data_IF_443003901432
#
_entry.id   IF_443003901432
#
_cell.length_a   1.000
_cell.length_b   1.000
_cell.length_c   1.000
_cell.angle_alpha   90.00
_cell.angle_beta   90.00
_cell.angle_gamma   90.00
#
_symmetry.space_group_name_H-M   'P 1'
#
loop_
_entity.id
_entity.type
_entity.pdbx_description
1 polymer ?
#
# COMPACT_ATOMS: atom_id res chain seq x y z
N UNK A 1 4.45 -0.94 11.06
CA UNK A 1 4.23 -2.14 11.38
C UNK A 1 3.24 -2.72 10.77
N UNK A 2 1.58 -2.21 11.43
CA UNK A 2 0.72 -2.76 10.83
C UNK A 2 0.07 -3.05 9.76
N UNK A 3 0.11 -1.90 9.15
CA UNK A 3 -0.59 -2.12 7.41
C UNK A 3 0.23 -2.54 7.02
N UNK A 4 1.65 -3.27 7.05
CA UNK A 4 2.58 -4.14 6.37
C UNK A 4 2.32 -5.43 6.76
N UNK A 5 1.88 -5.69 7.81
CA UNK A 5 1.55 -7.02 8.71
C UNK A 5 0.29 -7.58 7.46
N UNK A 6 -1.04 -6.25 7.91
CA UNK A 6 -2.20 -6.63 7.42
C UNK A 6 -2.35 -7.04 5.87
N UNK A 7 -1.00 -6.05 5.13
CA UNK A 7 -0.82 -6.41 3.86
C UNK A 7 -0.56 -8.05 3.45
N UNK A 8 0.25 -8.72 4.14
CA UNK A 8 0.70 -9.65 4.10
C UNK A 8 -0.22 -10.63 4.52
N UNK A 9 -0.86 -10.74 5.55
CA UNK A 9 -1.88 -11.42 5.67
C UNK A 9 -2.91 -11.80 4.87
N UNK A 10 -3.51 -10.78 4.09
CA UNK A 10 -4.61 -11.25 3.32
C UNK A 10 -3.87 -11.58 2.35
N UNK A 11 -2.46 -11.67 1.51
CA UNK A 11 -2.29 -12.69 0.75
C UNK A 11 -1.79 -14.36 1.05
N UNK A 12 -1.69 -13.94 2.15
CA UNK A 12 -1.46 -15.19 2.91
C UNK A 12 -2.70 -16.23 3.07
N UNK A 13 -3.77 -15.47 3.67
CA UNK A 13 -5.73 -15.87 3.81
C UNK A 13 -5.85 -16.25 2.14
N UNK A 14 -5.08 -15.78 1.19
CA UNK A 14 -5.53 -15.69 -0.52
C UNK A 14 -5.28 -17.75 -0.76
N UNK A 15 -3.58 -17.84 -0.39
CA UNK A 15 -2.79 -18.58 -1.44
C UNK A 15 -2.40 -19.64 0.02
N UNK A 16 -2.56 -19.65 1.09
CA UNK A 16 -2.24 -21.08 1.83
C UNK A 16 -3.69 -20.60 2.88
N UNK A 17 -4.89 -20.76 2.53
CA UNK A 17 -5.94 -21.02 3.17
C UNK A 17 -5.96 -22.49 4.12
N UNK A 18 -5.64 -23.28 3.60
CA UNK A 18 -5.79 -24.78 4.85
C UNK A 18 -4.66 -24.64 5.78
N UNK A 19 -3.67 -23.73 5.40
CA UNK A 19 -2.65 -24.28 6.23
C UNK A 19 -2.98 -22.95 7.13
N UNK A 20 -3.26 -21.71 7.05
CA UNK A 20 -3.41 -20.89 8.22
C UNK A 20 -4.59 -20.71 8.82
N UNK A 21 -5.75 -22.03 8.27
CA UNK A 21 -7.09 -22.62 9.32
C UNK A 21 -6.63 -23.71 10.13
N UNK A 22 -5.37 -24.00 10.18
CA UNK A 22 -5.13 -24.95 11.45
C UNK A 22 -3.69 -24.11 11.82
N UNK A 23 -3.07 -22.92 11.48
CA UNK A 23 -2.13 -22.13 12.65
C UNK A 23 -2.95 -20.82 13.03
N UNK A 24 -4.29 -20.81 12.87
CA UNK A 24 -4.38 -18.98 12.97
C UNK A 24 -4.13 -18.45 14.09
N UNK A 25 -4.42 -18.80 15.16
CA UNK A 25 -4.03 -18.29 16.15
C UNK A 25 -2.34 -17.64 16.07
N UNK A 26 -1.66 -18.97 15.97
CA UNK A 26 0.03 -18.27 15.89
C UNK A 26 0.29 -17.42 14.83
N UNK A 27 -0.01 -18.28 14.18
CA UNK A 27 0.33 -16.79 12.65
C UNK A 27 -0.79 -15.38 12.56
N UNK A 28 -1.53 -15.48 13.30
CA UNK A 28 -2.12 -13.81 13.21
C UNK A 28 -2.04 -13.39 14.34
N UNK A 29 -2.38 -13.89 15.32
CA UNK A 29 -2.21 -13.09 16.83
C UNK A 29 -0.81 -12.19 17.47
N UNK A 30 0.24 -14.03 17.21
CA UNK A 30 1.29 -13.48 17.65
C UNK A 30 1.89 -12.33 16.84
N UNK A 31 1.93 -12.11 15.94
CA UNK A 31 2.79 -11.22 15.21
C UNK A 31 1.74 -9.38 15.43
N UNK A 32 1.20 -9.40 15.35
CA UNK A 32 -0.02 -8.53 16.24
C UNK A 32 0.23 -8.36 17.65
N UNK A 33 0.40 -9.14 18.26
CA UNK A 33 0.64 -8.60 19.98
C UNK A 33 2.17 -8.31 19.77
N UNK A 34 3.12 -8.59 19.33
CA UNK A 34 4.23 -8.54 18.94
C UNK A 34 4.46 -6.83 18.13
N UNK A 35 4.29 -6.99 17.38
CA UNK A 35 3.78 -5.61 16.68
C UNK A 35 3.35 -3.92 17.73
N UNK A 36 2.34 -4.90 18.70
CA UNK A 36 1.66 -3.81 19.04
C UNK A 36 2.58 -3.80 20.97
N UNK A 37 2.76 -4.80 21.39
CA UNK A 37 3.89 -5.09 22.55
C UNK A 37 4.67 -4.29 22.81
N UNK A 38 5.68 -4.40 21.45
CA UNK A 38 7.63 -3.98 21.75
C UNK A 38 7.30 -2.36 21.23
N UNK A 39 6.53 -1.73 20.77
CA UNK A 39 6.81 -0.54 20.41
C UNK A 39 6.49 0.11 21.91
N UNK A 40 4.89 -0.31 22.27
CA UNK A 40 4.66 0.18 23.68
C UNK A 40 5.68 -0.02 24.81
N UNK A 41 6.46 -1.18 25.44
CA UNK A 41 7.26 -1.41 26.25
C UNK A 41 8.39 -1.01 25.85
N UNK A 42 8.92 -0.21 24.65
CA UNK A 42 10.42 0.43 24.48
C UNK A 42 9.80 1.81 24.77
N UNK A 43 9.00 2.43 24.01
CA UNK A 43 8.63 3.75 24.17
C UNK A 43 8.18 4.25 25.98
N UNK A 44 7.76 3.41 26.58
CA UNK A 44 7.21 3.48 27.89
C UNK A 44 9.04 3.61 28.90
N UNK A 45 9.80 2.30 28.18
CA UNK A 45 11.24 2.19 28.90
C UNK A 45 11.91 3.50 28.49
N UNK A 46 11.91 4.04 27.34
CA UNK A 46 12.40 5.29 27.10
C UNK A 46 12.10 6.24 27.72
N UNK A 47 10.58 6.37 28.07
CA UNK A 47 10.65 7.66 28.63
C UNK A 47 10.83 7.48 30.09
N UNK A 48 10.82 7.15 30.76
CA UNK A 48 10.83 6.82 31.98
C UNK A 48 12.49 6.62 32.19
N UNK A 49 12.99 5.81 32.14
CA UNK A 49 14.20 5.20 32.00
C UNK A 49 15.32 6.15 32.15
N UNK A 50 15.20 7.26 30.78
CA UNK A 50 16.07 7.47 30.01
C UNK A 50 16.80 8.96 30.96
N UNK A 51 17.73 9.59 31.41
CA UNK A 51 17.97 10.58 32.23
C UNK A 51 17.87 12.04 31.21
N UNK A 52 16.64 12.63 30.78
CA UNK A 52 16.42 13.69 29.95
C UNK A 52 15.60 14.53 30.71
N UNK A 53 15.78 16.21 30.28
CA UNK A 53 14.39 17.18 30.45
C UNK A 53 13.77 17.03 29.98
N UNK A 54 12.64 17.09 29.16
CA UNK A 54 11.79 17.56 28.37
C UNK A 54 11.77 19.00 28.49
N UNK A 55 10.94 19.39 27.20
CA UNK A 55 11.11 20.71 26.77
C UNK A 55 10.07 21.10 25.84
N UNK A 56 8.88 21.22 26.02
CA UNK A 56 7.47 21.68 25.72
C UNK A 56 7.58 22.90 25.01
N UNK A 57 7.40 23.23 24.28
CA UNK A 57 6.94 24.12 23.48
C UNK A 57 5.64 24.29 22.45
N UNK A 58 5.35 25.16 23.30
CA UNK A 58 3.57 25.31 23.27
C UNK A 58 3.21 26.55 21.71
N UNK A 59 4.37 26.90 21.48
CA UNK A 59 4.25 27.57 19.81
C UNK A 59 4.31 26.39 18.41
N UNK A 60 4.70 25.34 18.88
CA UNK A 60 5.45 24.11 17.66
C UNK A 60 4.05 23.47 17.46
N UNK A 61 3.26 22.73 16.50
CA UNK A 61 2.51 21.60 16.48
C UNK A 61 3.11 20.62 17.18
N UNK A 62 2.29 19.98 18.15
CA UNK A 62 2.56 19.01 18.48
C UNK A 62 3.30 19.44 19.93
N UNK A 63 3.24 20.46 20.50
CA UNK A 63 3.85 20.64 21.22
C UNK A 63 5.20 20.52 21.98
N UNK A 64 6.29 20.34 20.87
CA UNK A 64 7.26 19.58 20.92
C UNK A 64 7.34 17.96 20.88
N UNK A 65 8.56 17.19 21.28
CA UNK A 65 8.88 16.17 21.32
C UNK A 65 9.08 15.58 22.64
N UNK A 66 9.85 13.84 22.96
CA UNK A 66 10.16 13.62 23.97
C UNK A 66 11.92 14.12 24.19
N UNK A 67 12.53 14.10 25.00
CA UNK A 67 13.65 14.52 25.12
C UNK A 67 14.77 13.67 24.58
N UNK A 68 14.61 12.47 24.40
CA UNK A 68 15.30 11.54 23.98
C UNK A 68 15.18 11.55 22.46
N UNK A 69 13.91 12.22 21.83
CA UNK A 69 14.22 12.26 20.43
C UNK A 69 15.74 13.42 19.54
N UNK A 70 15.90 14.16 20.49
CA UNK A 70 17.07 15.51 20.70
C UNK A 70 18.08 14.89 20.54
N UNK A 71 18.57 13.57 21.52
CA UNK A 71 19.91 12.49 21.65
C UNK A 71 20.37 12.05 20.51
N UNK A 72 21.56 12.29 19.91
CA UNK A 72 21.54 11.36 19.27
C UNK A 72 21.86 10.10 19.42
N UNK A 73 22.07 9.50 20.33
CA UNK A 73 22.45 7.72 20.58
C UNK A 73 20.78 7.21 20.62
N UNK A 74 19.60 7.70 21.37
CA UNK A 74 18.51 7.34 21.59
C UNK A 74 17.34 7.32 20.09
N UNK A 75 17.65 8.36 19.57
CA UNK A 75 17.32 9.14 18.33
C UNK A 75 17.77 8.09 17.30
N UNK A 76 19.26 8.06 17.02
CA UNK A 76 19.35 6.98 16.58
C UNK A 76 19.49 5.35 16.18
N UNK A 77 19.18 5.41 17.30
CA UNK A 77 18.94 3.75 17.69
C UNK A 77 17.39 3.62 17.52
N UNK A 78 16.45 4.58 17.54
CA UNK A 78 15.30 4.43 17.27
C UNK A 78 14.67 4.69 16.26
N UNK A 79 15.40 5.51 15.03
CA UNK A 79 15.79 5.57 13.60
C UNK A 79 16.12 4.28 12.56
N UNK A 80 17.43 3.37 13.36
CA UNK A 80 17.51 2.66 12.77
C UNK A 80 17.06 1.13 12.98
N UNK A 81 16.87 1.30 14.12
CA UNK A 81 16.47 -0.03 14.68
C UNK A 81 14.78 -0.51 14.71
N UNK A 82 14.16 0.39 15.06
CA UNK A 82 12.56 0.78 15.49
C UNK A 82 11.57 0.99 13.70
N UNK A 83 12.38 1.80 12.98
CA UNK A 83 11.81 2.51 11.79
C UNK A 83 12.73 1.63 10.74
N UNK A 84 13.93 1.52 10.71
CA UNK A 84 15.04 1.55 9.42
C UNK A 84 14.42 -0.04 9.02
N UNK A 85 14.92 -1.26 10.11
CA UNK A 85 14.86 -2.46 10.16
C UNK A 85 13.46 -2.96 10.20
N UNK A 86 12.66 -2.27 10.58
CA UNK A 86 11.45 -3.21 10.38
C UNK A 86 10.59 -2.78 9.15
N UNK A 87 11.12 -1.46 8.70
CA UNK A 87 11.01 -1.71 6.95
C UNK A 87 11.56 -2.20 5.72
N UNK A 88 12.53 -2.36 6.41
CA UNK A 88 13.22 -3.52 5.26
C UNK A 88 12.80 -4.28 5.31
N UNK A 89 12.46 -5.17 6.65
CA UNK A 89 12.09 -6.84 6.38
C UNK A 89 10.66 -6.41 6.07
N UNK A 90 9.69 -5.50 6.60
CA UNK A 90 8.87 -5.60 5.69
C UNK A 90 8.52 -5.75 4.12
N UNK A 91 9.58 -4.97 3.76
CA UNK A 91 9.59 -4.30 2.36
C UNK A 91 10.42 -5.77 1.60
N UNK A 92 11.66 -6.32 2.15
CA UNK A 92 11.68 -7.75 1.24
C UNK A 92 10.88 -8.92 1.64
N UNK A 93 9.72 -8.40 2.82
CA UNK A 93 8.41 -9.44 3.14
C UNK A 93 7.50 -9.80 1.65
N UNK A 94 7.40 -8.13 1.36
CA UNK A 94 6.38 -7.51 0.21
C UNK A 94 7.01 -8.15 -1.36
N UNK A 95 8.22 -7.83 -1.62
CA UNK A 95 8.93 -8.11 -2.47
C UNK A 95 8.98 -9.72 -2.99
N UNK A 96 8.82 -11.13 -1.57
CA UNK A 96 9.39 -11.91 -1.79
C UNK A 96 7.92 -12.66 -2.15
N UNK A 97 6.81 -12.15 -1.93
CA UNK A 97 5.29 -12.62 -1.69
C UNK A 97 4.69 -12.15 -2.71
N UNK A 98 4.74 -10.58 -3.78
CA UNK A 98 4.67 -10.66 -5.08
C UNK A 98 5.62 -11.39 -6.06
N UNK A 99 6.81 -11.87 -5.81
CA UNK A 99 7.41 -12.50 -6.40
C UNK A 99 6.93 -14.16 -6.95
N UNK A 100 6.43 -14.33 -5.74
CA UNK A 100 5.85 -15.52 -5.46
C UNK A 100 4.44 -15.99 -5.75
N UNK A 101 3.54 -14.59 -5.97
CA UNK A 101 2.47 -14.41 -6.68
C UNK A 101 2.83 -14.67 -8.28
N UNK A 102 3.49 -14.08 -8.67
CA UNK A 102 4.31 -13.61 -9.80
C UNK A 102 4.53 -15.45 -10.64
N UNK A 103 4.86 -15.76 -10.05
CA UNK A 103 6.10 -17.45 -10.18
C UNK A 103 4.73 -18.28 -10.19
N UNK A 104 3.72 -18.04 -9.32
CA UNK A 104 2.67 -19.33 -8.93
C UNK A 104 1.26 -19.30 -10.24
N UNK A 105 1.40 -17.67 -10.91
CA UNK A 105 0.67 -16.71 -11.82
C UNK A 105 0.44 -18.78 -12.86
N UNK A 106 1.13 -19.28 -13.19
CA UNK A 106 1.45 -19.95 -14.69
C UNK A 106 0.47 -21.91 -13.59
N UNK A 107 0.53 -22.05 -12.46
CA UNK A 107 -0.45 -22.74 -12.09
C UNK A 107 -2.08 -22.80 -11.86
N UNK A 108 -2.40 -21.40 -11.91
CA UNK A 108 -3.56 -20.77 -11.76
C UNK A 108 -4.53 -21.02 -12.98
N UNK A 109 -4.98 -22.26 -12.83
CA UNK A 109 -6.05 -22.98 -14.34
C UNK A 109 -7.70 -21.43 -13.97
N UNK A 110 -7.34 -20.93 -12.92
CA UNK A 110 -9.05 -19.89 -12.99
C UNK A 110 -8.82 -18.30 -13.44
N UNK A 111 -9.02 -18.07 -14.55
CA UNK A 111 -8.41 -16.83 -15.46
C UNK A 111 -9.36 -15.49 -14.73
N UNK A 112 -10.58 -15.55 -14.23
CA UNK A 112 -11.23 -14.91 -13.83
C UNK A 112 -10.92 -14.35 -12.22
N UNK A 113 -10.65 -15.69 -11.37
CA UNK A 113 -10.18 -15.16 -9.82
C UNK A 113 -8.49 -14.28 -10.02
N UNK A 114 -7.78 -14.82 -10.80
CA UNK A 114 -6.57 -14.38 -11.18
C UNK A 114 -6.88 -13.12 -11.59
N UNK A 115 -7.09 -12.50 -12.18
CA UNK A 115 -8.20 -10.99 -12.92
C UNK A 115 -8.06 -10.11 -11.87
N UNK A 116 -9.08 -10.74 -10.61
CA UNK A 116 -9.71 -9.88 -9.79
C UNK A 116 -8.44 -10.31 -8.28
N UNK A 117 -7.64 -10.52 -8.07
CA UNK A 117 -6.64 -11.63 -7.69
C UNK A 117 -5.28 -10.25 -7.99
N UNK A 118 -5.31 -9.97 -8.84
CA UNK A 118 -4.15 -9.25 -9.87
C UNK A 118 -4.57 -7.59 -9.34
N UNK A 119 -5.17 -7.36 -9.62
CA UNK A 119 -5.92 -5.69 -9.44
C UNK A 119 -5.82 -5.34 -7.95
N UNK A 120 -6.08 -6.45 -6.71
CA UNK A 120 -6.14 -6.37 -5.39
C UNK A 120 -4.17 -6.09 -5.09
N UNK A 121 -3.61 -6.76 -5.77
CA UNK A 121 -2.25 -7.32 -5.71
C UNK A 121 -1.68 -5.73 -6.16
N UNK A 122 -1.71 -5.33 -7.15
CA UNK A 122 -1.75 -3.70 -7.68
C UNK A 122 -1.53 -2.85 -6.84
N UNK A 123 -2.85 -2.75 -6.44
CA UNK A 123 -2.98 -1.52 -5.50
C UNK A 123 -2.38 -1.86 -4.16
N UNK A 124 -1.93 -3.02 -3.01
CA UNK A 124 -1.57 -3.55 -2.54
C UNK A 124 -0.10 -2.41 -2.41
N UNK A 125 0.12 -3.33 -3.28
CA UNK A 125 2.02 -3.01 -4.13
C UNK A 125 1.65 -1.34 -4.39
N UNK A 126 0.99 -0.69 -5.08
CA UNK A 126 1.03 0.53 -5.02
C UNK A 126 1.09 1.30 -3.93
N UNK A 127 0.18 1.11 -2.49
CA UNK A 127 0.25 1.76 -1.36
C UNK A 127 1.62 1.55 -1.21
N UNK A 128 1.79 0.41 -0.85
CA UNK A 128 2.85 -0.28 -0.01
C UNK A 128 4.28 0.60 -0.68
N UNK A 129 4.84 0.68 -2.04
CA UNK A 129 5.68 1.48 -3.11
C UNK A 129 5.47 2.85 -2.26
N UNK A 130 4.35 3.48 -2.42
CA UNK A 130 3.85 4.70 -2.39
C UNK A 130 4.35 5.39 -0.56
N UNK A 131 3.99 4.77 0.59
CA UNK A 131 4.36 4.56 1.57
C UNK A 131 6.25 4.58 1.93
N UNK A 132 6.81 3.23 1.20
CA UNK A 132 8.33 3.10 1.50
C UNK A 132 9.31 4.39 0.76
N UNK A 133 8.66 5.06 -0.51
CA UNK A 133 9.16 5.87 -0.80
C UNK A 133 8.98 7.12 -0.24
N UNK A 134 7.82 7.61 0.56
CA UNK A 134 7.50 8.47 1.72
C UNK A 134 8.59 8.55 3.00
N UNK A 135 8.50 7.32 3.31
CA UNK A 135 9.01 6.85 4.77
C UNK A 135 10.98 7.03 4.40
N UNK A 136 11.31 6.42 2.90
CA UNK A 136 12.60 6.24 2.71
C UNK A 136 13.55 7.97 2.73
N UNK A 137 12.10 8.66 2.21
CA UNK A 137 12.82 9.91 1.49
C UNK A 137 12.96 10.48 3.55
N UNK A 138 12.07 10.22 4.04
CA UNK A 138 12.00 10.99 5.86
C UNK A 138 13.30 10.42 6.10
N UNK A 139 13.55 9.19 5.78
CA UNK A 139 14.73 8.68 6.93
C UNK A 139 16.42 8.96 6.05
N UNK A 140 16.23 9.03 4.82
CA UNK A 140 17.03 10.50 4.42
C UNK A 140 17.69 11.40 4.72
N UNK A 141 16.77 12.46 5.41
CA UNK A 141 16.83 13.26 5.54
C UNK A 141 16.88 13.88 7.10
N UNK A 142 16.42 12.69 7.89
CA UNK A 142 16.61 12.76 9.05
C UNK A 142 18.20 12.47 9.23
N UNK A 143 18.56 11.32 8.26
CA UNK A 143 20.69 11.20 8.67
C UNK A 143 21.15 12.38 8.42
N UNK A 144 20.52 12.78 7.10
CA UNK A 144 21.28 14.39 6.49
C UNK A 144 21.21 15.47 8.25
N UNK A 145 19.89 15.50 8.69
CA UNK A 145 19.92 16.45 9.96
C UNK A 145 20.74 15.83 10.85
N UNK A 146 20.98 14.33 11.33
CA UNK A 146 22.17 13.97 12.52
C UNK A 146 23.59 14.14 11.79
N UNK A 147 24.03 13.94 10.76
CA UNK A 147 25.24 13.94 10.44
C UNK A 147 25.58 15.63 10.09
N UNK A 148 24.99 16.41 9.75
CA UNK A 148 25.27 17.29 9.42
C UNK A 148 25.38 18.73 10.51
N UNK A 149 26.82 19.20 10.40
CA UNK A 149 27.16 20.07 11.80
C UNK A 149 26.23 21.28 12.04
N UNK A 150 25.81 21.60 11.08
CA UNK A 150 25.25 22.95 11.04
C UNK A 150 23.26 23.40 10.86
N UNK A 151 22.74 23.60 12.06
CA UNK A 151 21.34 23.26 12.11
C UNK A 151 20.50 23.92 10.97
N UNK A 152 20.05 23.28 10.48
CA UNK A 152 19.09 23.70 8.87
C UNK A 152 17.59 23.79 8.81
N UNK A 153 16.94 25.17 9.61
CA UNK A 153 15.48 24.95 9.93
C UNK A 153 14.47 24.64 8.70
N UNK A 154 15.26 24.88 7.54
CA UNK A 154 14.18 24.51 6.73
C UNK A 154 14.28 22.92 6.22
N UNK A 155 15.08 21.93 6.79
CA UNK A 155 15.22 20.67 6.74
C UNK A 155 14.55 20.30 7.73
N UNK A 156 14.47 20.40 9.04
CA UNK A 156 13.87 20.00 10.28
C UNK A 156 12.46 20.51 9.94
N UNK A 157 11.85 21.82 9.11
CA UNK A 157 10.28 21.70 8.71
C UNK A 157 10.11 20.92 7.85
N UNK A 158 10.46 20.59 6.60
CA UNK A 158 10.61 19.85 5.39
C UNK A 158 10.40 18.23 6.30
N UNK A 159 11.08 17.90 7.35
CA UNK A 159 11.19 16.55 7.93
C UNK A 159 9.86 16.23 8.28
N UNK A 160 9.48 16.87 9.29
CA UNK A 160 8.78 17.19 10.06
C UNK A 160 7.44 17.28 10.12
N UNK A 161 7.30 18.35 9.54
CA UNK A 161 6.06 19.43 8.90
C UNK A 161 5.14 18.53 7.57
N UNK A 162 6.15 18.23 6.55
CA UNK A 162 5.94 17.36 5.91
C UNK A 162 5.98 16.17 5.17
N UNK A 163 7.11 15.70 5.35
CA UNK A 163 7.62 13.96 5.11
C UNK A 163 6.76 12.91 6.01
N UNK A 164 7.18 13.81 7.64
CA UNK A 164 6.10 12.94 7.99
C UNK A 164 4.55 12.86 8.21
N UNK A 165 4.13 14.07 8.06
CA UNK A 165 2.42 13.97 8.12
C UNK A 165 2.53 13.22 6.36
N UNK A 166 3.08 13.40 5.49
CA UNK A 166 3.62 12.72 4.35
C UNK A 166 3.09 11.08 4.43
N UNK A 167 3.90 10.91 4.90
CA UNK A 167 3.33 9.04 5.79
C UNK A 167 2.31 9.19 6.23
N UNK A 168 1.69 9.81 7.09
CA UNK A 168 0.32 9.47 7.67
C UNK A 168 -0.65 10.01 7.10
N UNK A 169 -0.65 10.03 5.84
CA UNK A 169 -1.87 10.42 4.94
C UNK A 169 -1.63 9.39 3.87
N UNK A 170 -0.60 9.25 4.03
CA UNK A 170 -0.54 7.57 2.65
C UNK A 170 -1.53 6.62 3.71
N UNK A 171 -1.34 6.34 4.88
CA UNK A 171 -2.06 5.17 5.78
C UNK A 171 -3.79 5.83 6.02
N UNK A 172 -3.81 7.19 5.58
CA UNK A 172 -5.40 7.70 5.41
C UNK A 172 -5.69 7.36 3.80
N UNK A 173 -5.47 7.38 3.13
CA UNK A 173 -5.60 6.65 1.68
C UNK A 173 -5.65 5.86 1.75
N UNK A 174 -5.09 5.01 2.66
CA UNK A 174 -5.45 3.48 2.52
C UNK A 174 -6.65 2.54 2.13
N UNK A 175 -7.25 2.91 3.19
CA UNK A 175 -9.34 3.00 2.52
C UNK A 175 -9.83 2.92 2.12
N UNK A 176 -9.44 4.05 0.84
CA UNK A 176 -10.44 4.74 0.15
C UNK A 176 -9.67 4.32 -1.25
N UNK A 177 -7.77 3.85 -1.87
CA UNK A 177 -7.55 2.76 -2.80
C UNK A 177 -7.99 1.73 -2.85
N UNK A 178 -8.14 1.04 -1.26
CA UNK A 178 -8.85 -0.79 -1.17
C UNK A 178 -10.10 -0.32 -1.40
N UNK A 179 -10.93 0.48 -0.83
CA UNK A 179 -12.65 0.46 -1.67
C UNK A 179 -12.43 0.67 -3.06
N UNK A 180 -11.78 1.59 -3.89
CA UNK A 180 -11.51 1.51 -5.48
C UNK A 180 -11.28 0.17 -5.87
N UNK A 181 -10.93 -0.31 -5.48
CA UNK A 181 -10.16 -1.98 -5.32
C UNK A 181 -11.46 -3.23 -5.45
N UNK A 182 -12.56 -3.03 -4.87
CA UNK A 182 -13.66 -3.87 -4.39
C UNK A 182 -14.61 -3.58 -5.28
N UNK A 183 -14.52 -3.35 -6.36
CA UNK A 183 -16.00 -3.14 -6.73
C UNK A 183 -17.69 -3.69 -6.86
N UNK A 184 -17.10 -4.70 -5.95
CA UNK A 184 -18.46 -5.76 -5.41
C UNK A 184 -19.19 -5.25 -3.74
N UNK A 185 -17.79 -4.20 -3.10
CA UNK A 185 -18.46 -3.79 -2.20
C UNK A 185 -19.66 -2.54 -2.83
N UNK A 186 -19.40 -1.89 -4.11
CA UNK A 186 -19.87 -0.58 -4.51
C UNK A 186 -21.79 -0.64 -4.72
N UNK A 187 -22.05 0.42 -3.59
CA UNK A 187 -23.48 -0.02 -3.75
C UNK A 187 -23.58 0.24 -5.56
N UNK A 188 -25.21 -0.48 -5.60
CA UNK A 188 -25.77 -0.58 -6.80
C UNK A 188 -26.42 0.58 -7.50
N UNK A 189 -25.87 1.52 -6.99
CA UNK A 189 -26.32 3.15 -7.61
C UNK A 189 -25.11 3.46 -7.82
N UNK A 190 -24.01 3.24 -7.19
CA UNK A 190 -22.70 4.37 -7.62
C UNK A 190 -21.85 3.14 -9.00
N UNK A 191 -22.39 1.85 -9.03
CA UNK A 191 -21.75 1.06 -10.05
C UNK A 191 -22.93 1.98 -11.14
N UNK A 192 -24.03 1.89 -11.22
CA UNK A 192 -24.93 2.42 -12.43
C UNK A 192 -24.52 3.91 -12.93
N UNK A 193 -24.23 5.03 -11.54
CA UNK A 193 -24.14 6.11 -11.63
C UNK A 193 -22.87 6.39 -12.97
N UNK A 194 -21.67 5.26 -12.11
CA UNK A 194 -20.05 5.25 -12.88
C UNK A 194 -20.19 4.66 -14.05
N UNK A 195 -21.30 3.61 -14.36
CA UNK A 195 -21.14 2.76 -15.64
C UNK A 195 -22.46 3.94 -16.87
N UNK A 196 -22.89 4.46 -16.70
CA UNK A 196 -23.48 5.65 -16.93
C UNK A 196 -22.25 6.72 -17.66
N UNK A 197 -21.71 7.52 -16.70
CA UNK A 197 -20.83 8.21 -17.22
C UNK A 197 -19.44 7.65 -17.99
N UNK A 198 -18.97 6.37 -17.90
CA UNK A 198 -18.20 5.54 -18.73
C UNK A 198 -19.03 5.39 -19.68
N UNK A 199 -20.34 5.17 -19.93
CA UNK A 199 -20.78 4.71 -21.23
C UNK A 199 -20.86 5.95 -22.02
N UNK A 200 -21.36 7.26 -21.84
CA UNK A 200 -21.22 8.60 -21.98
C UNK A 200 -19.86 8.92 -22.29
N UNK A 201 -19.16 8.40 -22.55
CA UNK A 201 -17.45 8.61 -22.66
C UNK A 201 -16.82 7.82 -23.86
N UNK A 202 -17.75 6.54 -24.48
CA UNK A 202 -17.78 5.70 -25.42
C UNK A 202 -18.30 7.07 -27.05
N UNK A 203 -17.52 7.87 -27.06
CA UNK A 203 -17.81 8.06 -28.45
C UNK A 203 -17.87 6.82 -29.78
N UNK A 204 -19.02 6.63 -29.88
CA UNK A 204 -18.99 5.59 -31.01
C UNK A 204 -18.00 5.94 -32.06
N UNK A 205 -17.27 5.19 -32.52
CA UNK A 205 -16.59 5.57 -33.69
C UNK A 205 -17.53 5.08 -34.88
N UNK A 206 -17.66 6.69 -35.25
CA UNK A 206 -18.14 6.42 -36.68
C UNK A 206 -17.42 5.75 -37.61
N UNK A 207 -17.79 4.64 -37.96
CA UNK A 207 -17.15 4.02 -39.25
C UNK A 207 -18.09 4.39 -40.01
N UNK A 208 -17.47 5.53 -41.12
CA UNK A 208 -17.85 5.74 -42.69
C UNK A 208 -17.71 4.48 -42.82
N UNK A 209 -18.86 3.43 -43.14
CA UNK A 209 -18.59 2.63 -44.09
C UNK A 209 -18.46 3.29 -45.26
N UNK A 210 -17.96 2.81 -46.53
CA UNK A 210 -17.98 3.56 -47.80
C UNK A 210 -19.29 2.71 -48.34
N UNK A 211 -20.24 3.07 -48.86
CA UNK A 211 -21.49 2.58 -48.99
C UNK A 211 -21.34 2.49 -50.67
N UNK A 212 -20.11 1.68 -51.45
CA UNK A 212 -19.98 1.09 -52.89
C UNK A 212 -19.25 0.05 -52.50
N UNK A 213 -19.97 -1.14 -52.95
CA UNK A 213 -19.62 -2.73 -54.00
C UNK A 213 -19.74 -3.72 -52.88
N UNK A 214 -20.33 -4.39 -53.54
CA UNK A 214 -20.89 -5.93 -53.24
C UNK A 214 -22.21 -6.81 -52.76
N UNK A 215 -23.34 -6.29 -53.48
CA UNK A 215 -24.94 -6.96 -53.43
C UNK A 215 -24.60 -7.75 -54.46
N UNK A 216 -23.26 -8.35 -55.31
CA UNK A 216 -23.51 -9.72 -56.04
C UNK A 216 -23.00 -10.91 -54.92
N UNK A 217 -22.83 -11.54 -53.89
CA UNK A 217 -22.61 -12.89 -53.63
C UNK A 217 -23.15 -13.31 -52.91
N UNK A 218 -24.59 -12.98 -52.00
CA UNK A 218 -25.27 -13.86 -51.46
C UNK A 218 -26.31 -14.21 -52.28
N UNK A 219 -26.65 -14.14 -53.90
CA UNK A 219 -27.26 -15.47 -54.50
C UNK A 219 -27.09 -16.84 -55.08
N UNK A 220 -25.64 -16.76 -54.66
CA UNK A 220 -25.09 -18.03 -55.69
C UNK A 220 -24.61 -18.87 -54.41
N UNK A 221 -24.92 -18.77 -53.04
CA UNK A 221 -24.89 -19.60 -52.11
C UNK A 221 -26.06 -20.23 -51.36
N UNK A 222 -27.32 -20.05 -51.91
CA UNK A 222 -28.62 -20.42 -51.69
C UNK A 222 -29.02 -22.13 -52.75
N UNK A 223 -27.79 -21.83 -54.16
CA UNK A 223 -28.66 -23.25 -54.71
C UNK A 223 -28.19 -24.39 -54.68
N UNK A 224 -27.04 -24.50 -54.05
CA UNK A 224 -26.37 -25.83 -53.33
C UNK A 224 -26.44 -26.31 -52.46
N UNK A 225 -27.52 -26.31 -51.50
CA UNK A 225 -28.01 -27.13 -50.63
C UNK A 225 -29.40 -28.25 -50.61
N UNK A 226 -29.93 -27.73 -51.86
CA UNK A 226 -30.98 -28.71 -52.33
C UNK A 226 -30.94 -29.77 -53.18
N UNK A 227 -29.24 -30.50 -53.00
CA UNK A 227 -29.64 -31.70 -54.29
C UNK A 227 -28.51 -32.55 -53.04
#
# INVERSE_FOLDING_TARGET
MLVTYSSSERYLLIFHRPFILRHFIILHYIPIIICILYPFVFYIGIIYIYPCINYFDYTVNLCGGPCYVFDIIPSTFDLLFNITVFETIALLGNIVLVSRVLHRKHHMKQQNKWKKNRRLLIQVLSITLLHNMMLALMVIFMLIELFSTTYQPMLVDLTYNVLQYGVYMVHLLCPFVSLIGLPELWPRSVVRLLRRLLNNNEVQPTIHIPLNTGIRTLQQLRTNYIR
#
